data_IF_890760311476
#
_entry.id   IF_890760311476
#
_cell.length_a   1.000
_cell.length_b   1.000
_cell.length_c   1.000
_cell.angle_alpha   90.00
_cell.angle_beta   90.00
_cell.angle_gamma   90.00
#
_symmetry.space_group_name_H-M   'P 1'
#
loop_
_entity.id
_entity.type
_entity.pdbx_description
1 polymer ?
#
# COMPACT_ATOMS: atom_id res chain seq x y z
N UNK A 1 15.73 -10.20 11.95
CA UNK A 1 16.69 -9.50 12.43
C UNK A 1 15.76 -7.58 11.99
N UNK A 2 15.31 -7.35 12.90
CA UNK A 2 14.65 -5.80 12.62
C UNK A 2 15.89 -4.75 12.49
N UNK A 3 16.46 -4.19 11.61
CA UNK A 3 17.24 -3.11 11.49
C UNK A 3 16.63 -1.81 12.14
N UNK A 4 16.70 -1.58 13.63
CA UNK A 4 16.24 -1.02 14.26
C UNK A 4 17.40 0.32 13.62
N UNK A 5 16.97 0.83 12.34
CA UNK A 5 18.01 2.49 12.52
C UNK A 5 17.96 3.23 14.30
N UNK A 6 18.81 3.34 15.07
CA UNK A 6 18.12 4.27 15.72
C UNK A 6 17.98 5.92 15.10
N UNK A 7 17.51 6.32 14.25
CA UNK A 7 16.52 7.23 13.76
C UNK A 7 14.95 7.39 14.26
N UNK A 8 14.61 7.64 15.86
CA UNK A 8 13.46 8.46 16.00
C UNK A 8 13.05 9.56 15.01
N UNK A 9 12.04 9.45 14.33
CA UNK A 9 11.61 10.60 13.51
C UNK A 9 10.58 11.61 13.73
N UNK A 10 9.98 10.96 15.40
CA UNK A 10 9.32 11.86 16.12
C UNK A 10 10.25 13.04 16.51
N UNK A 11 11.26 12.62 16.59
CA UNK A 11 12.48 14.25 17.32
C UNK A 11 12.22 15.44 16.11
N UNK A 12 12.00 14.76 14.75
CA UNK A 12 11.67 16.01 13.63
C UNK A 12 10.78 16.07 13.61
N UNK A 13 9.77 16.07 14.16
CA UNK A 13 8.35 16.94 14.01
C UNK A 13 7.25 15.72 13.49
N UNK A 14 7.80 14.55 12.94
CA UNK A 14 7.38 13.12 12.25
C UNK A 14 6.47 12.35 13.19
N UNK A 15 5.06 12.73 13.77
CA UNK A 15 3.80 12.06 14.52
C UNK A 15 3.31 11.10 13.57
N UNK A 16 3.28 9.67 13.73
CA UNK A 16 2.48 9.18 13.11
C UNK A 16 1.44 9.03 13.69
N UNK A 17 0.42 9.96 12.95
CA UNK A 17 -0.93 9.56 13.08
C UNK A 17 -1.67 8.18 13.06
N UNK A 18 -2.40 7.91 14.20
CA UNK A 18 -2.89 6.48 13.97
C UNK A 18 -4.15 6.54 12.91
N UNK A 19 -3.98 5.78 12.04
CA UNK A 19 -5.34 6.00 11.01
C UNK A 19 -6.27 4.93 11.26
N UNK A 20 -7.14 5.32 11.09
CA UNK A 20 -8.69 4.66 11.92
C UNK A 20 -9.61 4.15 10.75
N UNK A 21 -9.68 3.23 10.95
CA UNK A 21 -10.16 2.09 9.49
C UNK A 21 -11.65 3.06 8.93
N UNK A 22 -11.82 3.79 7.99
CA UNK A 22 -13.02 4.11 7.15
C UNK A 22 -14.51 3.54 6.99
N UNK A 23 -15.36 3.35 7.06
CA UNK A 23 -16.27 2.85 6.42
C UNK A 23 -16.42 3.14 4.76
N UNK A 24 -15.36 3.49 3.95
CA UNK A 24 -15.08 3.16 3.02
C UNK A 24 -13.82 1.93 2.57
N UNK A 25 -13.00 1.87 3.68
CA UNK A 25 -12.09 0.80 3.92
C UNK A 25 -12.84 -0.56 4.14
N UNK A 26 -14.26 -0.89 4.67
CA UNK A 26 -14.71 -1.60 5.09
C UNK A 26 -15.39 -2.18 4.23
N UNK A 27 -15.85 -1.24 3.11
CA UNK A 27 -16.61 -1.56 1.68
C UNK A 27 -15.61 -2.26 1.13
N UNK A 28 -14.92 -1.15 0.57
CA UNK A 28 -13.65 -1.71 -0.11
C UNK A 28 -12.67 -3.01 0.07
N UNK A 29 -12.26 -3.86 1.31
CA UNK A 29 -11.94 -5.01 2.33
C UNK A 29 -13.09 -5.68 1.38
N UNK A 30 -14.53 -5.83 1.77
CA UNK A 30 -15.60 -6.54 1.33
C UNK A 30 -15.96 -6.63 0.02
N UNK A 31 -15.98 -5.85 -0.76
CA UNK A 31 -15.67 -5.79 -2.69
C UNK A 31 -14.70 -6.80 -2.82
N UNK A 32 -13.66 -6.36 -2.53
CA UNK A 32 -12.27 -7.22 -2.84
C UNK A 32 -12.03 -8.54 -2.51
N UNK A 33 -12.78 -8.88 -1.12
CA UNK A 33 -13.12 -10.60 -1.00
C UNK A 33 -13.60 -11.14 -1.71
N UNK A 34 -14.38 -10.76 -2.44
CA UNK A 34 -16.21 -10.98 -3.31
C UNK A 34 -15.22 -11.37 -4.31
N UNK A 35 -14.76 -10.36 -5.18
CA UNK A 35 -13.99 -10.46 -6.18
C UNK A 35 -13.14 -11.37 -6.42
N UNK A 36 -12.05 -10.96 -5.47
CA UNK A 36 -11.25 -12.25 -5.58
C UNK A 36 -11.84 -13.85 -5.14
N UNK A 37 -12.57 -14.04 -4.38
CA UNK A 37 -13.16 -15.20 -4.32
C UNK A 37 -13.71 -15.74 -5.51
N UNK A 38 -12.41 -16.69 -6.60
CA UNK A 38 -12.96 -17.12 -7.42
C UNK A 38 -14.14 -18.23 -7.28
N UNK A 39 -15.48 -18.16 -8.53
CA UNK A 39 -15.77 -19.35 -8.01
C UNK A 39 -16.68 -19.19 -6.94
N UNK A 40 -16.72 -18.28 -6.26
CA UNK A 40 -18.16 -17.92 -4.86
C UNK A 40 -17.71 -18.90 -4.18
N UNK A 41 -16.83 -19.16 -3.38
CA UNK A 41 -16.17 -20.47 -2.51
C UNK A 41 -16.53 -20.44 -0.79
N UNK A 42 -16.86 -18.87 -0.79
CA UNK A 42 -16.84 -18.12 0.56
C UNK A 42 -15.39 -17.79 1.43
N UNK A 43 -14.45 -18.34 1.16
CA UNK A 43 -13.02 -18.34 1.12
C UNK A 43 -11.92 -18.17 0.38
N UNK A 44 -10.89 -17.09 1.12
CA UNK A 44 -9.40 -17.21 -0.46
C UNK A 44 -8.63 -18.26 0.28
N UNK A 45 -8.36 -18.78 -1.54
CA UNK A 45 -7.22 -19.53 -1.67
C UNK A 45 -5.96 -18.60 -1.42
N UNK A 46 -4.52 -19.11 -1.22
CA UNK A 46 -3.77 -18.88 -1.17
C UNK A 46 -3.40 -17.65 -2.17
N UNK A 47 -3.77 -18.07 -3.31
CA UNK A 47 -3.55 -17.29 -4.79
C UNK A 47 -4.31 -16.11 -4.89
N UNK A 48 -5.91 -16.15 -4.27
CA UNK A 48 -6.62 -15.44 -4.03
C UNK A 48 -6.26 -14.22 -3.18
N UNK A 49 -5.36 -14.44 -2.03
CA UNK A 49 -5.06 -13.85 -1.07
C UNK A 49 -4.16 -12.71 -2.01
N UNK A 50 -3.20 -13.41 -2.79
CA UNK A 50 -2.51 -12.16 -3.87
C UNK A 50 -2.87 -11.27 -4.43
N UNK A 51 -3.72 -12.06 -4.81
CA UNK A 51 -4.75 -10.97 -6.05
C UNK A 51 -5.45 -9.48 -4.91
N UNK A 52 -6.26 -10.11 -3.88
CA UNK A 52 -6.54 -9.33 -3.01
C UNK A 52 -5.74 -8.38 -2.94
N UNK A 53 -4.08 -8.66 -2.35
CA UNK A 53 -3.65 -7.50 -1.70
C UNK A 53 -2.65 -6.83 -2.64
N UNK A 54 -2.70 -7.53 -3.89
CA UNK A 54 -2.20 -6.44 -5.12
C UNK A 54 -3.52 -5.34 -5.01
N UNK A 55 -4.40 -5.49 -4.99
CA UNK A 55 -5.39 -4.91 -5.24
C UNK A 55 -5.58 -3.08 -4.39
N UNK A 56 -5.36 -3.80 -2.89
CA UNK A 56 -5.62 -3.19 -1.63
C UNK A 56 -4.39 -2.27 -1.87
N UNK A 57 -3.26 -2.64 -2.34
CA UNK A 57 -1.77 -2.11 -1.85
C UNK A 57 -1.55 -2.17 -3.15
N UNK A 58 -1.74 -2.38 -4.19
CA UNK A 58 -1.03 -1.48 -5.55
C UNK A 58 0.46 -2.36 -5.72
N UNK A 59 0.63 -3.70 -4.62
CA UNK A 59 1.91 -4.57 -5.04
C UNK A 59 1.12 -5.89 -4.52
N UNK A 60 2.36 -6.59 -5.68
CA UNK A 60 1.92 -8.35 -5.44
C UNK A 60 2.95 -8.83 -4.39
N UNK A 61 2.35 -9.20 -3.22
CA UNK A 61 2.92 -10.06 -1.68
C UNK A 61 3.96 -10.71 -2.45
N UNK A 62 5.05 -10.95 -1.76
CA UNK A 62 6.21 -12.43 -1.48
C UNK A 62 5.50 -13.32 -1.12
N UNK A 63 5.89 -14.55 -1.51
CA UNK A 63 6.00 -15.57 -0.95
C UNK A 63 6.01 -15.96 0.47
N UNK A 64 6.67 -15.33 0.95
CA UNK A 64 7.08 -15.35 2.70
C UNK A 64 5.95 -14.89 3.64
N UNK A 65 5.61 -13.64 2.70
CA UNK A 65 4.65 -12.95 3.29
C UNK A 65 2.87 -13.33 3.32
N UNK A 66 2.85 -13.91 1.97
CA UNK A 66 1.96 -14.74 1.75
C UNK A 66 1.47 -15.83 2.78
N UNK A 67 2.81 -16.79 3.25
CA UNK A 67 2.73 -17.46 3.92
C UNK A 67 2.22 -17.12 5.14
N UNK A 68 2.98 -15.94 5.58
CA UNK A 68 2.53 -15.68 6.57
C UNK A 68 1.14 -14.88 7.21
N UNK A 69 0.87 -14.41 6.09
CA UNK A 69 -0.79 -13.97 6.31
C UNK A 69 -1.57 -15.37 6.59
N UNK A 70 -1.21 -16.50 5.65
CA UNK A 70 -2.05 -17.24 5.84
C UNK A 70 -2.18 -18.68 6.91
N UNK A 71 -1.15 -18.26 7.60
CA UNK A 71 -0.47 -18.98 8.49
C UNK A 71 -0.92 -18.43 9.87
N UNK A 72 -0.84 -16.88 9.97
CA UNK A 72 -1.84 -16.24 11.04
C UNK A 72 -3.16 -16.27 10.99
N UNK A 73 -3.51 -16.03 9.56
CA UNK A 73 -5.43 -15.29 9.71
C UNK A 73 -5.78 -16.85 8.69
N UNK A 74 -5.36 -18.04 8.03
CA UNK A 74 -5.82 -18.92 7.72
C UNK A 74 -6.57 -20.07 8.46
N UNK A 75 -7.83 -20.40 7.71
CA UNK A 75 -8.09 -22.09 8.57
C UNK A 75 -7.80 -23.03 7.75
N UNK A 76 -8.05 -24.15 8.22
CA UNK A 76 -8.27 -25.47 7.58
C UNK A 76 -9.32 -25.24 7.16
N UNK A 77 -9.58 -25.31 5.66
CA UNK A 77 -10.90 -25.95 5.05
C UNK A 77 -10.64 -26.72 4.07
N UNK A 78 -11.39 -28.45 3.94
CA UNK A 78 -11.26 -28.88 3.14
C UNK A 78 -9.62 -29.62 3.01
N UNK A 79 -9.29 -29.69 4.42
CA UNK A 79 -7.29 -29.42 4.07
C UNK A 79 -6.69 -28.47 3.76
N UNK A 80 -7.09 -27.87 3.35
CA UNK A 80 -6.01 -26.87 2.87
C UNK A 80 -5.82 -25.33 3.34
N UNK A 81 -5.30 -24.71 3.64
CA UNK A 81 -5.78 -23.37 4.86
C UNK A 81 -6.11 -22.15 3.65
N UNK A 82 -7.27 -21.81 4.55
CA UNK A 82 -8.17 -20.86 3.26
C UNK A 82 -8.59 -19.31 4.55
N UNK A 83 -8.90 -18.47 3.83
CA UNK A 83 -9.05 -17.37 4.21
C UNK A 83 -10.47 -16.99 3.91
N UNK A 84 -11.24 -16.84 5.21
CA UNK A 84 -13.02 -16.74 5.29
C UNK A 84 -12.82 -15.00 5.42
N UNK A 85 -13.77 -14.12 4.46
CA UNK A 85 -14.03 -12.72 5.27
C UNK A 85 -13.88 -12.43 6.26
N UNK A 86 -14.52 -12.72 7.44
CA UNK A 86 -13.93 -11.75 8.50
C UNK A 86 -12.13 -12.26 8.95
N UNK A 87 -11.79 -13.15 8.62
CA UNK A 87 -10.35 -13.20 8.87
C UNK A 87 -9.47 -12.55 7.75
N UNK A 88 -10.39 -12.63 6.51
CA UNK A 88 -9.64 -11.28 5.82
C UNK A 88 -9.19 -9.86 5.59
N UNK A 89 -10.86 -9.33 6.37
CA UNK A 89 -10.86 -8.03 7.15
C UNK A 89 -10.21 -7.73 8.09
N UNK A 90 -9.82 -9.09 9.09
CA UNK A 90 -9.11 -8.38 10.40
C UNK A 90 -7.37 -8.32 9.53
N UNK A 91 -6.97 -9.24 8.73
CA UNK A 91 -5.62 -8.68 8.16
C UNK A 91 -5.63 -7.39 7.33
N UNK A 92 -6.15 -7.40 6.89
CA UNK A 92 -6.22 -6.46 5.56
C UNK A 92 -6.68 -4.97 6.27
N UNK A 93 -7.64 -4.80 7.77
CA UNK A 93 -7.47 -3.99 8.71
C UNK A 93 -6.11 -3.55 9.43
N UNK A 94 -5.72 -4.80 10.06
CA UNK A 94 -4.39 -4.35 11.13
C UNK A 94 -3.37 -4.00 9.74
N UNK A 95 -3.20 -4.59 8.63
CA UNK A 95 -2.29 -3.65 7.37
C UNK A 95 -2.68 -2.12 7.17
N UNK A 96 -3.71 -2.49 6.59
CA UNK A 96 -4.48 -0.48 6.18
C UNK A 96 -3.83 0.28 7.44
N UNK A 97 -4.12 0.19 8.85
CA UNK A 97 -4.21 1.17 10.28
C UNK A 97 -2.49 1.30 10.03
N UNK A 98 -1.75 0.18 9.79
CA UNK A 98 -0.16 -0.12 9.92
C UNK A 98 0.42 1.23 8.30
N UNK A 99 -0.62 1.21 7.60
CA UNK A 99 -0.25 1.90 6.33
C UNK A 99 0.74 3.22 6.58
N UNK A 100 1.74 3.78 6.23
CA UNK A 100 2.16 4.86 6.74
C UNK A 100 1.80 5.78 5.44
N UNK A 101 1.14 6.85 6.07
CA UNK A 101 0.30 7.65 5.34
C UNK A 101 1.08 8.30 4.34
N UNK A 102 2.11 8.72 4.98
CA UNK A 102 3.65 9.17 3.93
C UNK A 102 4.27 8.35 2.92
N UNK A 103 3.78 7.17 2.75
CA UNK A 103 4.55 6.10 1.33
C UNK A 103 3.92 6.62 0.18
N UNK A 104 2.92 7.19 0.35
CA UNK A 104 2.65 7.90 -1.13
C UNK A 104 3.45 9.11 -1.17
N UNK A 105 3.81 10.22 -0.52
CA UNK A 105 4.46 10.92 -0.67
C UNK A 105 6.21 10.77 -0.68
N UNK A 106 6.58 9.67 -0.27
CA UNK A 106 8.05 9.22 -0.64
C UNK A 106 7.84 8.26 -1.92
N UNK A 107 7.06 7.42 -2.10
CA UNK A 107 6.92 7.02 -3.81
C UNK A 107 6.97 7.97 -5.08
N UNK A 108 6.41 8.94 -4.28
CA UNK A 108 5.39 9.94 -5.37
C UNK A 108 7.06 10.88 -5.92
N UNK A 109 7.59 11.28 -4.40
CA UNK A 109 9.27 11.72 -4.31
C UNK A 109 10.30 10.92 -5.00
N UNK A 110 10.37 9.26 -5.13
CA UNK A 110 11.29 8.37 -5.17
C UNK A 110 11.49 8.73 -6.69
N UNK A 111 9.86 8.61 -7.54
CA UNK A 111 9.55 8.97 -8.69
C UNK A 111 10.00 9.53 -9.42
N UNK A 112 9.83 11.16 -8.83
CA UNK A 112 10.75 12.28 -9.03
C UNK A 112 11.89 12.54 -9.33
N UNK A 113 12.90 12.04 -8.01
CA UNK A 113 14.35 11.92 -7.76
C UNK A 113 14.62 11.06 -8.21
N UNK A 114 14.71 11.01 -10.44
CA UNK A 114 15.27 9.93 -11.03
C UNK A 114 16.73 9.58 -11.00
N UNK A 115 17.81 10.49 -10.32
CA UNK A 115 18.87 10.48 -10.39
C UNK A 115 19.12 9.89 -8.73
N UNK A 116 17.91 9.49 -8.13
CA UNK A 116 18.74 9.38 -6.72
C UNK A 116 19.08 10.17 -5.72
N UNK A 117 19.14 11.34 -5.93
CA UNK A 117 19.91 12.57 -5.02
C UNK A 117 19.34 12.59 -3.96
N UNK A 118 18.46 12.09 -3.48
CA UNK A 118 17.75 12.70 -1.77
C UNK A 118 16.68 14.13 -2.24
N UNK A 119 16.66 15.29 -3.05
CA UNK A 119 16.19 16.25 -3.57
C UNK A 119 16.26 16.18 -4.75
N UNK A 120 14.90 17.11 -5.26
CA UNK A 120 14.62 17.36 -6.38
C UNK A 120 14.77 18.24 -6.97
N UNK A 121 15.22 18.95 -7.60
CA UNK A 121 15.48 19.95 -8.77
C UNK A 121 14.46 20.65 -9.44
N UNK A 122 14.48 21.46 -10.11
CA UNK A 122 13.63 22.14 -10.81
C UNK A 122 13.21 21.29 -12.68
N UNK A 123 14.66 20.87 -12.57
CA UNK A 123 14.84 19.83 -14.13
C UNK A 123 13.98 18.70 -13.99
N UNK A 124 13.84 17.95 -12.42
CA UNK A 124 13.02 16.75 -12.03
C UNK A 124 11.93 16.75 -11.80
N UNK A 125 11.87 17.99 -11.57
CA UNK A 125 9.85 18.69 -11.34
C UNK A 125 9.20 18.76 -12.70
N UNK A 126 10.04 19.37 -13.27
CA UNK A 126 9.14 19.92 -14.84
C UNK A 126 9.31 18.43 -15.41
N UNK A 127 10.69 17.39 -15.47
CA UNK A 127 10.57 16.08 -16.19
C UNK A 127 9.35 15.51 -15.64
N UNK A 128 9.25 15.67 -14.17
CA UNK A 128 8.02 14.91 -13.47
C UNK A 128 6.54 15.33 -14.18
N UNK A 129 6.22 16.64 -14.01
CA UNK A 129 5.02 17.22 -14.11
C UNK A 129 4.75 16.73 -15.85
N UNK A 130 5.75 16.96 -16.68
CA UNK A 130 5.97 16.76 -18.12
C UNK A 130 5.04 15.41 -18.65
N UNK A 131 5.34 14.42 -17.28
CA UNK A 131 4.87 12.92 -17.69
C UNK A 131 3.51 12.93 -17.08
N UNK A 132 3.49 13.42 -15.66
CA UNK A 132 2.06 13.32 -15.19
C UNK A 132 0.90 14.22 -15.32
N UNK A 133 1.44 15.73 -15.88
CA UNK A 133 0.04 16.71 -16.00
C UNK A 133 0.77 17.31 -17.49
N UNK A 134 1.27 16.90 -18.50
CA UNK A 134 1.53 17.57 -19.64
C UNK A 134 0.64 18.62 -19.96
N UNK A 135 -0.79 19.00 -19.39
CA UNK A 135 -1.54 20.02 -19.98
C UNK A 135 -1.52 21.45 -19.07
N UNK A 136 -0.12 21.32 -17.91
CA UNK A 136 -0.25 22.44 -17.30
C UNK A 136 0.55 23.13 -17.96
N UNK A 137 1.26 24.76 -17.99
CA UNK A 137 1.45 25.47 -18.64
C UNK A 137 3.15 25.37 -17.68
N UNK A 138 4.15 25.26 -18.43
CA UNK A 138 4.97 25.51 -18.26
C UNK A 138 5.88 26.66 -17.14
N UNK A 139 5.19 27.99 -17.36
CA UNK A 139 5.12 29.00 -16.56
C UNK A 139 4.97 28.53 -15.12
N UNK A 140 3.44 27.55 -14.87
CA UNK A 140 3.01 27.81 -13.84
C UNK A 140 3.49 26.56 -13.04
N UNK A 141 4.28 25.64 -13.44
CA UNK A 141 5.13 24.78 -13.25
C UNK A 141 6.15 25.14 -12.09
N UNK A 142 7.05 26.12 -13.06
CA UNK A 142 8.07 27.16 -12.79
C UNK A 142 8.07 27.73 -11.72
N UNK A 143 6.84 28.68 -11.39
CA UNK A 143 6.55 29.27 -10.00
C UNK A 143 6.40 28.56 -8.61
N UNK A 144 5.44 27.22 -9.18
CA UNK A 144 5.14 26.14 -8.21
C UNK A 144 6.16 25.86 -7.10
N UNK A 145 7.48 25.73 -7.82
CA UNK A 145 9.16 24.94 -7.52
C UNK A 145 9.94 25.91 -6.47
N UNK A 146 9.28 27.18 -6.60
CA UNK A 146 10.11 28.51 -5.81
C UNK A 146 9.39 28.64 -4.67
#
# INVERSE_FOLDING_TARGET
MSCSLDFNLKEYGYHNFPRSLTKQDKQLLSSVFHEADDGNKGFLTREDVKMAVAEIFGYKPSKLETDQLILKFGEDIYGSRCMKLAKFMDAMSEKLMKSDEDQDIRHTFMAFDSQCRGFLTVEDFKKAVGHVAPHLPMHAVDLSFR
#
